data_IF_688522062426
#
_entry.id   IF_688522062426
#
_cell.length_a   1.000
_cell.length_b   1.000
_cell.length_c   1.000
_cell.angle_alpha   90.00
_cell.angle_beta   90.00
_cell.angle_gamma   90.00
#
_symmetry.space_group_name_H-M   'P 1'
#
loop_
_entity.id
_entity.type
_entity.pdbx_description
1 polymer ?
#
# COMPACT_ATOMS: atom_id res chain seq x y z
N UNK A 1 -16.47 -1.10 7.58
CA UNK A 1 -14.82 -1.85 7.70
C UNK A 1 -13.94 -1.08 7.86
N UNK A 2 -13.16 -0.83 8.72
CA UNK A 2 -11.97 0.07 8.89
C UNK A 2 -10.96 -0.82 7.60
N UNK A 3 -10.15 0.19 6.75
CA UNK A 3 -8.89 -0.39 6.20
C UNK A 3 -7.91 -1.08 6.98
N UNK A 4 -7.16 -2.10 6.26
CA UNK A 4 -6.34 -3.18 7.33
C UNK A 4 -7.06 -3.88 7.98
N UNK A 5 -8.13 -4.14 8.48
CA UNK A 5 -8.88 -4.72 9.21
C UNK A 5 -9.74 -6.05 8.74
N UNK A 6 -10.36 -5.78 7.69
CA UNK A 6 -10.32 -6.68 6.83
C UNK A 6 -9.51 -7.99 6.15
N UNK A 7 -10.06 -9.03 5.50
CA UNK A 7 -8.98 -10.09 4.49
C UNK A 7 -8.58 -9.39 3.22
N UNK A 8 -8.82 -8.38 2.86
CA UNK A 8 -8.31 -7.94 1.61
C UNK A 8 -7.33 -8.22 1.56
N UNK A 9 -6.27 -8.49 0.91
CA UNK A 9 -4.67 -8.54 0.73
C UNK A 9 -4.82 -7.52 -0.36
N UNK A 10 -4.45 -6.16 -0.33
CA UNK A 10 -4.26 -4.78 -1.57
C UNK A 10 -2.70 -4.73 -2.00
N UNK A 11 -1.68 -5.08 -1.10
CA UNK A 11 -0.28 -5.32 -1.40
C UNK A 11 -0.11 -6.42 -3.11
N UNK A 12 -1.16 -7.67 -3.00
CA UNK A 12 -1.60 -8.76 -3.74
C UNK A 12 -2.00 -8.10 -5.06
N UNK A 13 -3.10 -7.32 -4.83
CA UNK A 13 -4.14 -6.87 -5.73
C UNK A 13 -3.06 -5.78 -6.55
N UNK A 14 -2.20 -5.09 -5.78
CA UNK A 14 -1.70 -4.14 -6.65
C UNK A 14 -0.77 -4.72 -7.63
N UNK A 15 -0.31 -5.80 -7.21
CA UNK A 15 0.83 -6.35 -7.91
C UNK A 15 0.05 -7.13 -9.38
N UNK A 16 -0.98 -7.74 -8.61
CA UNK A 16 -1.70 -8.73 -9.79
C UNK A 16 -2.29 -7.64 -10.92
N UNK A 17 -2.52 -6.78 -10.47
CA UNK A 17 -3.41 -5.31 -11.64
C UNK A 17 -2.08 -4.89 -12.37
N UNK A 18 -0.66 -4.70 -11.94
CA UNK A 18 0.24 -4.29 -12.17
C UNK A 18 0.76 -5.03 -13.44
N UNK A 19 1.09 -6.53 -13.49
CA UNK A 19 1.34 -7.38 -13.78
C UNK A 19 0.29 -7.91 -15.47
N UNK A 20 -1.22 -7.14 -15.17
CA UNK A 20 -1.96 -7.06 -15.98
C UNK A 20 -1.59 -5.67 -16.71
N UNK A 21 -0.44 -5.04 -16.77
CA UNK A 21 -0.80 -3.89 -17.16
C UNK A 21 -1.90 -2.80 -17.26
N UNK A 22 -2.97 -2.98 -15.56
CA UNK A 22 -3.75 -1.99 -15.71
C UNK A 22 -3.19 -0.76 -15.06
N UNK A 23 -3.81 0.53 -16.04
CA UNK A 23 -3.37 1.42 -15.38
C UNK A 23 -4.60 2.98 -15.55
N UNK A 24 -5.72 2.58 -15.34
CA UNK A 24 -6.83 2.68 -14.57
C UNK A 24 -6.51 3.62 -13.32
N UNK A 25 -7.85 4.75 -13.08
CA UNK A 25 -7.35 5.64 -11.33
C UNK A 25 -8.18 4.20 -10.47
N UNK A 26 -7.99 4.37 -9.29
CA UNK A 26 -8.86 3.87 -8.32
C UNK A 26 -9.48 4.66 -7.50
N UNK A 27 -10.44 3.82 -6.75
CA UNK A 27 -12.11 4.26 -6.64
C UNK A 27 -11.68 4.01 -4.81
N UNK A 28 -12.09 4.51 -3.72
CA UNK A 28 -11.75 4.45 -2.28
C UNK A 28 -13.15 4.87 -2.20
N UNK A 29 -13.83 3.63 -2.43
CA UNK A 29 -15.59 3.31 -1.41
C UNK A 29 -15.70 3.39 -0.08
N UNK A 30 -15.90 4.78 0.25
CA UNK A 30 -16.44 4.43 1.86
C UNK A 30 -17.74 5.60 2.28
N UNK A 31 -18.05 5.16 3.21
CA UNK A 31 -19.32 5.47 3.44
C UNK A 31 -19.05 6.92 4.71
N UNK A 32 -20.08 7.76 4.90
CA UNK A 32 -19.27 8.94 6.18
C UNK A 32 -20.33 8.55 7.34
N UNK A 33 -19.71 8.86 8.66
CA UNK A 33 -20.24 8.86 9.71
C UNK A 33 -21.09 10.12 10.19
N UNK A 34 -20.90 11.37 9.41
CA UNK A 34 -21.53 12.15 9.72
C UNK A 34 -20.84 13.23 11.11
N UNK A 35 -20.36 12.51 11.32
CA UNK A 35 -19.85 12.89 13.23
C UNK A 35 -18.55 14.44 13.38
N UNK A 36 -18.65 15.00 12.19
CA UNK A 36 -17.22 15.55 11.61
C UNK A 36 -15.98 15.33 11.59
N UNK A 37 -15.85 14.23 11.98
CA UNK A 37 -14.08 13.39 12.05
C UNK A 37 -14.29 12.55 10.38
N UNK A 38 -15.12 13.06 9.44
CA UNK A 38 -15.03 11.94 7.66
C UNK A 38 -14.01 12.41 6.96
N UNK A 39 -13.29 13.90 7.10
CA UNK A 39 -12.41 14.25 6.25
C UNK A 39 -10.80 13.30 6.84
N UNK A 40 -10.76 13.28 8.37
CA UNK A 40 -9.87 12.74 8.86
C UNK A 40 -9.46 11.47 8.34
N UNK A 41 -10.96 10.41 8.32
CA UNK A 41 -10.95 9.27 8.14
C UNK A 41 -10.34 9.28 6.60
N UNK A 42 -10.72 10.19 5.43
CA UNK A 42 -10.82 10.01 3.86
C UNK A 42 -9.15 10.06 4.19
N UNK A 43 -8.64 10.65 5.02
CA UNK A 43 -6.84 11.33 4.58
C UNK A 43 -5.99 9.78 5.37
N UNK A 44 -6.78 9.56 6.61
CA UNK A 44 -6.10 8.16 6.87
C UNK A 44 -5.90 6.94 6.33
N UNK A 45 -7.47 6.66 5.58
CA UNK A 45 -7.53 5.94 4.60
C UNK A 45 -6.12 5.81 2.96
N UNK A 46 -6.84 7.54 2.75
CA UNK A 46 -5.51 7.63 1.65
C UNK A 46 -4.38 7.54 1.98
N UNK A 47 -3.77 7.81 3.14
CA UNK A 47 -2.36 7.43 3.86
C UNK A 47 -2.32 6.01 3.63
N UNK A 48 -2.46 5.06 4.73
CA UNK A 48 -3.24 3.68 4.47
C UNK A 48 -2.67 2.84 3.42
N UNK A 49 -3.62 2.89 2.49
CA UNK A 49 -3.33 2.84 0.70
C UNK A 49 -2.09 2.97 0.31
N UNK A 50 -2.10 4.08 0.12
CA UNK A 50 -0.93 4.72 -0.29
C UNK A 50 0.47 4.03 0.17
N UNK A 51 0.84 3.46 1.58
CA UNK A 51 1.63 3.02 1.81
C UNK A 51 1.71 1.55 1.51
N UNK A 52 0.61 0.92 1.60
CA UNK A 52 0.63 -0.38 0.99
C UNK A 52 0.70 -0.78 -0.64
N UNK A 53 0.49 0.54 -1.10
CA UNK A 53 1.27 0.61 -2.66
C UNK A 53 2.70 0.68 -2.68
N UNK A 54 3.21 1.39 -1.65
CA UNK A 54 4.65 1.54 -1.70
C UNK A 54 5.20 -0.32 -1.27
N UNK A 55 4.72 -0.45 -0.48
CA UNK A 55 5.29 -2.26 0.26
C UNK A 55 4.31 -2.81 -0.91
N UNK A 56 4.29 -2.76 -2.00
CA UNK A 56 3.75 -3.55 -3.34
C UNK A 56 4.85 -3.85 -3.98
N UNK A 57 5.72 -2.55 -4.09
CA UNK A 57 6.90 -2.31 -5.22
C UNK A 57 8.14 -1.96 -4.73
N UNK A 58 8.07 -2.01 -3.16
CA UNK A 58 9.35 -1.89 -2.34
C UNK A 58 10.86 -2.87 -2.73
N UNK A 59 11.49 -2.90 -3.29
CA UNK A 59 12.24 -3.78 -3.83
C UNK A 59 12.55 -4.26 -2.29
N UNK A 60 13.25 -5.74 -2.58
CA UNK A 60 13.61 -6.45 -1.14
C UNK A 60 14.50 -5.78 -0.19
N UNK A 61 14.76 -5.44 0.75
CA UNK A 61 15.79 -5.26 1.64
C UNK A 61 16.74 -6.37 2.51
N UNK A 62 17.50 -6.39 1.14
CA UNK A 62 18.66 -7.68 1.46
C UNK A 62 19.46 -6.94 2.60
N UNK A 63 19.10 -7.93 3.68
CA UNK A 63 20.11 -7.24 5.00
C UNK A 63 21.56 -7.96 4.52
N UNK A 64 22.39 -6.88 4.42
CA UNK A 64 23.61 -6.98 3.84
C UNK A 64 24.87 -8.48 4.44
N UNK A 65 24.94 -8.88 3.28
CA UNK A 65 26.35 -10.31 3.35
C UNK A 65 27.33 -9.04 4.04
N UNK A 66 28.20 -9.28 4.99
CA UNK A 66 29.32 -8.85 5.29
C UNK A 66 30.17 -10.07 5.38
N UNK A 67 31.27 -9.94 4.00
CA UNK A 67 32.26 -10.38 3.43
C UNK A 67 31.93 -11.77 2.50
N UNK A 68 31.57 -11.48 1.66
CA UNK A 68 32.40 -11.62 0.08
C UNK A 68 31.33 -10.64 -0.37
N UNK A 69 31.31 -9.86 -0.87
CA UNK A 69 30.92 -9.00 -2.37
C UNK A 69 30.16 -8.69 -2.72
N UNK A 70 28.51 -8.17 -1.78
CA UNK A 70 27.95 -7.47 -2.59
C UNK A 70 27.57 -5.86 -1.64
N UNK A 71 27.71 -4.69 -2.23
CA UNK A 71 27.26 -3.23 -1.86
C UNK A 71 26.01 -3.17 -2.65
N UNK A 72 25.06 -2.06 -1.22
CA UNK A 72 23.80 -1.76 -1.66
C UNK A 72 23.88 -0.39 -0.09
N UNK A 73 23.73 0.51 -0.73
CA UNK A 73 23.61 1.77 0.19
C UNK A 73 22.09 2.19 -0.12
N UNK A 74 21.03 2.50 0.84
CA UNK A 74 20.19 3.67 0.36
C UNK A 74 20.40 5.03 0.84
#
# INVERSE_FOLDING_TARGET
MPFGTGCVDFTEIFRTLSALNYRGAWLIEMWAKNDGLDSERIADAKAWLTDKYQQAFRPPQYEGIVNSGVKYVG
#
